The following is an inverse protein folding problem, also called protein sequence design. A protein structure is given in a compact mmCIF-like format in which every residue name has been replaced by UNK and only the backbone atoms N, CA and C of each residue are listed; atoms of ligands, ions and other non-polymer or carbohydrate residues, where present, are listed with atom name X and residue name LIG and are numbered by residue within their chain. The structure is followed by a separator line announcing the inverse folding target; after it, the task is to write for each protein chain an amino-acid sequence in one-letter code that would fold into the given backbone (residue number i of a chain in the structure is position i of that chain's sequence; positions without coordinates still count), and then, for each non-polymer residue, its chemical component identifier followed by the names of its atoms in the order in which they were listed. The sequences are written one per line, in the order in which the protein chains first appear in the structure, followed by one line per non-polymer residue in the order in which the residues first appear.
data_IF_225240361778
#
_entry.id   IF_225240361778
#
_cell.length_a   1.000
_cell.length_b   1.000
_cell.length_c   1.000
_cell.angle_alpha   90.00
_cell.angle_beta   90.00
_cell.angle_gamma   90.00
#
_symmetry.space_group_name_H-M   'P 1'
#
loop_
_entity.id
_entity.type
_entity.pdbx_description
1 polymer ?
#
# COMPACT_ATOMS: atom_id res chain seq x y z
N UNK A 1 -27.07 30.06 -11.88
CA UNK A 1 -25.80 29.72 -12.06
C UNK A 1 -25.03 29.36 -10.63
N UNK A 2 -25.16 28.26 -9.91
CA UNK A 2 -24.37 27.85 -8.63
C UNK A 2 -23.57 27.08 -8.80
N UNK A 3 -22.36 27.56 -9.30
CA UNK A 3 -21.25 26.67 -9.59
C UNK A 3 -20.66 25.13 -8.26
N UNK A 4 -21.07 24.53 -9.03
CA UNK A 4 -20.58 22.62 -8.24
C UNK A 4 -19.76 22.71 -8.44
N UNK A 5 -18.61 23.22 -7.23
CA UNK A 5 -17.52 22.91 -6.42
C UNK A 5 -17.79 21.37 -6.10
N UNK A 6 -16.97 20.81 -6.35
CA UNK A 6 -16.68 19.30 -6.44
C UNK A 6 -16.52 19.47 -5.05
N UNK A 7 -16.91 19.01 -3.79
CA UNK A 7 -16.29 18.52 -2.63
C UNK A 7 -15.08 18.16 -2.85
N UNK A 8 -14.20 18.94 -2.41
CA UNK A 8 -12.60 18.14 -2.02
C UNK A 8 -12.75 17.91 -0.94
N UNK A 9 -13.54 16.04 -1.81
CA UNK A 9 -13.13 14.90 -0.74
C UNK A 9 -11.75 15.18 -0.40
N UNK A 10 -11.31 14.68 0.91
CA UNK A 10 -10.31 14.72 1.58
C UNK A 10 -9.57 13.21 0.82
N UNK A 11 -8.57 13.85 0.00
CA UNK A 11 -7.74 12.84 0.00
C UNK A 11 -6.90 11.94 0.84
N UNK A 12 -7.47 10.52 1.54
CA UNK A 12 -6.94 9.98 2.66
C UNK A 12 -5.56 9.83 2.51
N UNK A 13 -5.00 9.46 1.69
CA UNK A 13 -3.28 9.28 1.76
C UNK A 13 -2.82 10.69 2.16
N UNK A 14 -3.25 11.52 1.60
CA UNK A 14 -2.66 12.84 2.16
C UNK A 14 -2.68 13.44 3.48
N UNK A 15 -3.97 13.01 3.84
CA UNK A 15 -4.15 13.06 5.35
C UNK A 15 -3.36 12.21 6.47
N UNK A 16 -3.36 10.60 5.89
CA UNK A 16 -2.16 10.09 6.56
C UNK A 16 -0.86 10.48 6.68
N UNK A 17 -0.51 11.03 5.16
CA UNK A 17 1.09 11.56 5.07
C UNK A 17 0.67 12.67 5.88
N UNK A 18 0.21 13.39 6.51
CA UNK A 18 -0.43 14.98 7.20
C UNK A 18 0.18 14.53 8.35
N UNK A 19 -0.50 13.74 9.23
CA UNK A 19 -0.63 12.38 9.88
C UNK A 19 0.87 12.24 10.39
N UNK A 20 1.57 11.52 9.36
CA UNK A 20 2.50 10.64 9.84
C UNK A 20 3.57 11.89 10.07
N UNK A 21 3.56 12.74 9.39
CA UNK A 21 4.34 14.15 9.73
C UNK A 21 4.63 14.65 10.84
N UNK A 22 2.84 14.73 11.29
CA UNK A 22 3.11 15.79 12.92
C UNK A 22 3.29 14.68 13.87
N UNK A 23 2.90 13.22 13.91
CA UNK A 23 3.47 12.34 14.73
C UNK A 23 5.01 12.04 14.52
N UNK A 24 5.84 12.38 13.50
CA UNK A 24 7.70 12.36 13.51
C UNK A 24 7.83 13.42 13.98
N UNK A 25 7.17 14.60 14.00
CA UNK A 25 7.70 16.12 14.33
C UNK A 25 7.72 16.05 15.90
N UNK A 26 6.81 15.55 16.54
CA UNK A 26 6.26 15.33 18.05
C UNK A 26 7.32 14.30 18.45
N UNK A 27 7.72 13.93 18.29
CA UNK A 27 9.00 12.77 18.32
C UNK A 27 10.18 13.20 17.95
N UNK A 28 10.43 14.08 17.19
CA UNK A 28 12.18 14.21 16.60
C UNK A 28 12.55 12.88 15.36
N UNK A 29 11.14 12.38 15.21
CA UNK A 29 11.70 11.20 14.42
C UNK A 29 12.59 11.67 13.05
N UNK A 30 11.71 12.59 12.63
CA UNK A 30 11.88 12.87 11.01
C UNK A 30 13.38 12.72 10.83
N UNK A 31 14.66 12.89 11.86
CA UNK A 31 15.97 12.66 11.38
C UNK A 31 16.00 11.71 10.99
N UNK A 32 15.29 10.20 11.79
CA UNK A 32 15.24 8.27 11.25
C UNK A 32 14.56 8.48 9.91
N UNK A 33 13.74 9.04 9.39
CA UNK A 33 12.87 8.91 8.51
C UNK A 33 13.74 9.27 6.84
N UNK A 34 15.08 8.80 6.68
CA UNK A 34 15.83 8.70 5.74
C UNK A 34 14.67 7.85 4.22
N UNK A 35 14.87 8.03 3.35
CA UNK A 35 14.33 7.20 2.43
C UNK A 35 14.42 5.75 2.46
N UNK A 36 15.67 5.38 2.70
CA UNK A 36 16.19 4.30 3.12
C UNK A 36 15.56 3.56 3.93
N UNK A 37 15.98 4.48 5.24
CA UNK A 37 15.30 3.80 6.58
C UNK A 37 13.89 3.39 6.42
N UNK A 38 12.97 4.22 5.24
CA UNK A 38 11.57 3.78 5.44
C UNK A 38 11.66 2.86 4.56
N UNK A 39 12.12 2.56 3.64
CA UNK A 39 11.79 1.55 2.61
C UNK A 39 12.21 0.24 3.15
N UNK A 40 13.38 0.28 4.10
CA UNK A 40 13.69 -1.15 5.30
C UNK A 40 12.64 -1.24 6.14
N UNK A 41 12.24 -0.33 6.63
CA UNK A 41 11.14 -0.52 8.02
C UNK A 41 9.57 -1.12 7.02
N UNK A 42 9.02 -0.41 6.05
CA UNK A 42 8.27 -1.16 4.72
C UNK A 42 8.51 -2.78 4.70
N UNK A 43 9.91 -2.79 4.54
CA UNK A 43 10.02 -4.54 4.13
C UNK A 43 9.71 -5.29 5.65
N UNK A 44 10.16 -4.87 6.43
CA UNK A 44 9.74 -5.70 7.69
C UNK A 44 8.63 -5.81 7.95
N UNK A 45 7.64 -4.79 7.78
CA UNK A 45 6.15 -5.44 8.22
C UNK A 45 5.43 -5.86 7.56
N UNK A 46 6.21 -5.77 5.84
CA UNK A 46 5.56 -6.79 4.69
C UNK A 46 6.03 -8.02 5.05
N UNK A 47 7.18 -8.48 5.87
CA UNK A 47 7.38 -9.54 7.01
C UNK A 47 6.83 -10.22 7.53
N UNK A 48 6.42 -9.23 8.35
CA UNK A 48 5.39 -9.22 9.76
C UNK A 48 4.01 -9.57 9.61
N UNK A 49 3.59 -8.97 8.28
CA UNK A 49 2.35 -9.28 7.74
C UNK A 49 2.18 -10.82 7.50
N UNK A 50 3.55 -11.12 6.12
CA UNK A 50 3.50 -12.52 5.80
C UNK A 50 3.95 -13.47 7.02
N UNK A 51 4.64 -13.23 8.26
CA UNK A 51 4.27 -14.52 9.08
C UNK A 51 2.57 -15.08 9.50
N UNK A 52 1.52 -14.40 9.74
CA UNK A 52 0.45 -14.73 9.80
C UNK A 52 0.05 -15.76 8.90
N UNK A 53 0.66 -15.82 7.61
CA UNK A 53 0.16 -16.73 6.25
C UNK A 53 0.93 -17.93 6.66
N UNK A 54 2.49 -17.82 7.06
CA UNK A 54 3.87 -18.79 6.79
C UNK A 54 3.53 -20.29 6.96
N UNK A 55 2.77 -20.39 7.81
CA UNK A 55 2.07 -21.96 8.04
C UNK A 55 0.58 -22.36 7.98
N UNK A 56 -0.44 -21.68 6.99
CA UNK A 56 -1.26 -21.71 6.81
C UNK A 56 -1.58 -22.77 5.35
N UNK A 57 -2.55 -23.26 4.99
CA UNK A 57 -2.67 -23.88 4.07
C UNK A 57 -3.57 -23.38 2.99
N UNK A 58 -3.41 -23.26 2.01
CA UNK A 58 -4.24 -22.43 0.76
C UNK A 58 -5.88 -22.18 1.52
N UNK A 59 -6.58 -23.11 1.90
CA UNK A 59 -7.85 -23.15 2.39
C UNK A 59 -8.43 -22.07 3.71
N UNK A 60 -7.02 -22.43 4.57
CA UNK A 60 -7.19 -21.60 5.77
C UNK A 60 -7.01 -20.21 5.46
N UNK A 61 -5.59 -19.81 4.77
CA UNK A 61 -5.55 -18.43 4.23
C UNK A 61 -6.63 -17.64 3.86
N UNK A 62 -7.70 -18.61 3.73
CA UNK A 62 -9.16 -17.98 2.85
C UNK A 62 -9.80 -17.50 4.04
N UNK A 63 -10.10 -18.09 5.26
CA UNK A 63 -10.87 -18.02 6.44
C UNK A 63 -9.67 -17.94 7.78
N UNK A 64 -9.24 -16.54 7.95
CA UNK A 64 -8.67 -16.23 9.35
C UNK A 64 -9.52 -15.77 9.62
N UNK A 65 -9.33 -16.69 11.31
CA UNK A 65 -10.09 -16.37 12.23
C UNK A 65 -10.12 -14.55 12.66
N UNK A 66 -11.45 -14.32 13.24
CA UNK A 66 -11.64 -12.54 13.44
C UNK A 66 -10.55 -12.29 14.51
N UNK A 67 -9.90 -12.92 15.49
CA UNK A 67 -8.71 -11.94 15.52
C UNK A 67 -7.53 -11.78 15.03
N UNK A 68 -6.96 -12.94 14.27
CA UNK A 68 -6.20 -13.46 13.43
C UNK A 68 -6.54 -12.53 11.78
N UNK A 69 -7.46 -11.94 11.57
CA UNK A 69 -7.87 -11.33 10.74
C UNK A 69 -7.46 -9.67 11.41
N UNK A 70 -7.66 -9.31 12.64
CA UNK A 70 -7.43 -8.33 13.29
C UNK A 70 -5.83 -7.69 13.16
N UNK A 71 -5.04 -8.33 13.38
CA UNK A 71 -3.78 -8.69 13.44
C UNK A 71 -3.04 -8.13 12.08
N UNK A 72 -3.62 -8.83 11.27
CA UNK A 72 -2.96 -8.89 9.58
C UNK A 72 -3.56 -7.35 9.48
N UNK A 73 -5.08 -7.02 9.45
CA UNK A 73 -5.17 -5.32 9.69
C UNK A 73 -4.28 -4.44 9.97
N UNK A 74 -3.92 -4.13 11.10
CA UNK A 74 -2.62 -4.06 11.73
C UNK A 74 -1.39 -3.81 10.69
N UNK A 75 -0.69 -5.05 10.48
CA UNK A 75 0.31 -4.99 9.39
C UNK A 75 0.18 -4.58 8.20
N UNK A 76 -1.09 -4.65 7.46
CA UNK A 76 -1.79 -3.93 6.63
C UNK A 76 -1.39 -2.26 6.86
N UNK A 77 -2.18 -1.81 7.58
CA UNK A 77 -2.09 -0.67 7.86
C UNK A 77 -0.53 0.01 7.83
N UNK A 78 0.57 -0.81 8.77
CA UNK A 78 2.08 -0.37 8.96
C UNK A 78 3.00 -0.91 7.49
N UNK A 79 2.23 -1.14 7.05
CA UNK A 79 3.04 -1.77 4.99
C UNK A 79 2.58 -0.47 4.50
N UNK A 80 0.82 0.12 4.90
CA UNK A 80 0.60 1.57 3.82
C UNK A 80 1.15 2.32 4.72
N UNK A 81 0.60 2.63 5.72
CA UNK A 81 1.72 3.82 6.52
C UNK A 81 3.38 4.36 5.84
N UNK A 82 3.65 3.28 6.20
CA UNK A 82 5.46 3.18 5.69
C UNK A 82 5.83 3.69 4.21
N UNK A 83 4.48 2.97 3.57
CA UNK A 83 5.19 3.44 1.96
C UNK A 83 4.19 4.87 1.66
N UNK A 84 2.99 5.37 2.27
CA UNK A 84 2.91 6.63 2.46
C UNK A 84 4.14 7.62 2.65
N UNK A 85 4.60 7.27 4.00
CA UNK A 85 5.49 8.07 4.70
C UNK A 85 6.84 8.06 3.58
N UNK A 86 7.01 6.90 2.89
CA UNK A 86 8.27 7.05 1.99
C UNK A 86 8.22 7.79 0.63
N UNK A 87 6.65 7.51 0.28
CA UNK A 87 6.19 8.59 -1.06
C UNK A 87 6.24 9.84 -0.63
N UNK A 88 5.79 10.45 0.37
CA UNK A 88 5.95 11.72 1.35
C UNK A 88 7.25 12.45 0.93
N UNK A 89 8.14 11.40 1.79
CA UNK A 89 9.33 11.73 1.88
C UNK A 89 10.45 12.39 0.29
N UNK A 90 9.62 11.17 -0.72
CA UNK A 90 10.28 11.38 -2.23
C UNK A 90 8.81 12.23 -3.61
N UNK A 91 8.47 13.29 -2.34
CA UNK A 91 7.59 13.48 -3.67
C UNK A 91 6.82 13.28 -4.19
N UNK A 92 6.28 11.47 -4.12
CA UNK A 92 5.52 10.33 -4.88
C UNK A 92 4.16 10.96 -4.91
N UNK A 93 3.20 11.13 -5.66
CA UNK A 93 1.85 11.18 -5.84
C UNK A 93 1.60 9.78 -6.20
N UNK A 94 1.19 8.93 -5.47
CA UNK A 94 1.26 7.57 -4.95
C UNK A 94 -0.11 6.86 -5.59
N UNK A 95 -0.78 7.68 -5.52
CA UNK A 95 -2.49 7.31 -6.62
C UNK A 95 -2.12 8.00 -7.98
N UNK A 96 -1.84 9.08 -8.52
CA UNK A 96 -1.17 8.92 -9.36
C UNK A 96 0.03 7.96 -10.29
N UNK A 97 0.58 6.99 -9.45
CA UNK A 97 1.49 6.04 -9.66
C UNK A 97 0.98 4.77 -9.56
N UNK A 98 0.41 4.72 -9.09
CA UNK A 98 -0.71 3.33 -9.06
C UNK A 98 -1.49 3.74 -10.30
N UNK A 99 -2.76 4.68 -10.65
CA UNK A 99 -3.12 4.61 -11.76
C UNK A 99 -2.85 3.97 -13.27
N UNK A 100 -1.64 4.75 -13.39
CA UNK A 100 -0.49 4.75 -14.55
C UNK A 100 0.13 2.99 -14.23
N UNK A 101 0.21 2.64 -13.14
CA UNK A 101 0.56 1.20 -12.98
C UNK A 101 -0.31 0.68 -13.50
N UNK A 102 -1.75 0.29 -12.80
CA UNK A 102 -2.84 -0.16 -13.11
C UNK A 102 -2.85 -0.10 -15.13
N UNK A 103 -2.82 1.16 -15.70
CA UNK A 103 -3.10 0.93 -17.15
C UNK A 103 -1.82 0.41 -18.05
N UNK A 104 -1.06 0.18 -17.61
CA UNK A 104 0.20 0.07 -18.42
C UNK A 104 0.35 -1.91 -17.35
N UNK A 105 -0.54 -2.70 -16.38
CA UNK A 105 -0.44 -3.91 -16.05
C UNK A 105 -2.00 -4.34 -17.10
N UNK A 106 -2.80 -3.37 -17.33
CA UNK A 106 -3.89 -4.01 -18.40
C UNK A 106 -3.27 -4.23 -19.69
N UNK A 107 -2.41 -3.12 -20.65
CA UNK A 107 -1.84 -3.58 -21.23
C UNK A 107 -0.81 -4.93 -21.48
N UNK A 108 -0.42 -5.17 -20.64
CA UNK A 108 0.50 -6.41 -20.72
C UNK A 108 -0.15 -7.88 -20.81
N UNK A 109 -1.37 -7.42 -19.84
CA UNK A 109 -2.43 -8.77 -19.01
C UNK A 109 -3.84 -8.72 -20.35
N UNK A 110 -3.92 -8.06 -21.37
CA UNK A 110 -4.46 -8.62 -22.16
C UNK A 110 -5.95 -9.50 -22.18
N UNK A 111 -7.22 -9.20 -21.80
CA UNK A 111 -8.34 -9.91 -21.21
C UNK A 111 -8.50 -11.45 -22.08
N UNK A 112 -8.21 -10.91 -23.46
CA UNK A 112 -8.54 -12.11 -24.34
C UNK A 112 -7.03 -13.44 -24.20
N UNK A 113 -6.26 -12.94 -23.66
CA UNK A 113 -4.80 -13.74 -23.67
C UNK A 113 -4.81 -14.39 -22.22
N UNK A 114 -5.00 -13.41 -21.22
CA UNK A 114 -4.76 -13.24 -19.96
C UNK A 114 -5.48 -14.44 -19.13
N UNK A 115 -6.75 -14.48 -19.87
CA UNK A 115 -8.22 -14.94 -18.97
C UNK A 115 -7.90 -16.40 -18.23
N UNK A 116 -7.77 -16.36 -17.13
CA UNK A 116 -7.64 -17.84 -16.62
C UNK A 116 -6.57 -18.58 -16.36
N UNK A 117 -5.32 -17.57 -17.06
CA UNK A 117 -3.37 -18.08 -17.33
C UNK A 117 -2.88 -17.22 -15.90
N UNK A 118 -2.28 -17.71 -15.29
CA UNK A 118 -1.09 -17.34 -14.85
C UNK A 118 0.20 -17.20 -14.70
N UNK A 119 0.40 -17.40 -16.91
CA UNK A 119 1.99 -17.21 -17.41
C UNK A 119 2.32 -15.71 -17.42
N UNK A 120 3.41 -15.13 -16.91
CA UNK A 120 3.98 -14.05 -17.45
C UNK A 120 3.79 -13.29 -18.84
N UNK A 121 3.49 -11.94 -18.58
CA UNK A 121 3.30 -11.49 -20.16
C UNK A 121 4.15 -11.72 -21.08
N UNK A 122 4.98 -12.23 -21.01
CA UNK A 122 6.02 -12.93 -21.96
C UNK A 122 5.65 -13.95 -22.27
N UNK A 123 4.78 -14.71 -21.75
CA UNK A 123 4.36 -16.17 -22.40
C UNK A 123 2.94 -16.25 -22.50
N UNK A 124 2.09 -15.25 -22.97
CA UNK A 124 0.64 -15.12 -23.23
C UNK A 124 0.66 -15.14 -24.64
#
# INVERSE_FOLDING_TARGET
MTEDRPDAAIDPLREFAQALRRFADERDWDQFHAPKNLAMALSVEAAELLEHFQWLGEDESRRLPPEMLAKVGEEMADVLLYLVRLADKLDVDLVKAARHKMQLNAQKYPVDRARGSSRKYTEL
#
